data_IF_818051779022
#
_entry.id   IF_818051779022
#
_cell.length_a   1.000
_cell.length_b   1.000
_cell.length_c   1.000
_cell.angle_alpha   90.00
_cell.angle_beta   90.00
_cell.angle_gamma   90.00
#
_symmetry.space_group_name_H-M   'P 1'
#
loop_
_entity.id
_entity.type
_entity.pdbx_description
1 polymer ?
#
# COMPACT_ATOMS: atom_id res chain seq x y z
N UNK A 1 -12.23 4.15 -8.92
CA UNK A 1 -10.91 4.29 -8.18
C UNK A 1 -10.18 4.52 -9.21
N UNK A 2 -10.01 3.19 -10.13
CA UNK A 2 -9.09 3.24 -11.07
C UNK A 2 -9.50 4.00 -12.50
N UNK A 3 -10.77 4.57 -12.91
CA UNK A 3 -10.85 4.99 -13.98
C UNK A 3 -10.63 6.62 -13.53
N UNK A 4 -10.96 7.15 -12.45
CA UNK A 4 -10.63 7.99 -11.68
C UNK A 4 -9.04 8.66 -12.17
N UNK A 5 -8.32 7.43 -11.22
CA UNK A 5 -7.16 7.51 -11.31
C UNK A 5 -6.46 7.81 -12.91
N UNK A 6 -7.12 7.12 -13.49
CA UNK A 6 -6.48 7.08 -15.33
C UNK A 6 -6.48 8.33 -15.86
N UNK A 7 -7.90 8.95 -15.49
CA UNK A 7 -8.05 10.72 -15.78
C UNK A 7 -6.73 11.49 -15.10
N UNK A 8 -6.65 11.30 -14.15
CA UNK A 8 -6.07 12.15 -13.48
C UNK A 8 -4.40 12.17 -13.36
N UNK A 9 -3.99 10.89 -13.05
CA UNK A 9 -2.55 10.79 -13.76
C UNK A 9 -2.47 10.52 -15.26
N UNK A 10 -3.38 10.98 -16.04
CA UNK A 10 -3.13 10.70 -17.44
C UNK A 10 -3.48 11.91 -18.11
N UNK A 11 -4.71 12.64 -17.91
CA UNK A 11 -4.79 14.24 -18.66
C UNK A 11 -4.15 15.00 -17.66
N UNK A 12 -4.61 15.41 -16.34
CA UNK A 12 -4.45 16.32 -15.26
C UNK A 12 -2.44 16.27 -15.30
N UNK A 13 -2.06 14.81 -15.46
CA UNK A 13 -0.29 15.08 -15.72
C UNK A 13 -0.07 15.65 -16.77
N UNK A 14 -0.79 15.58 -17.96
CA UNK A 14 -0.11 15.60 -19.07
C UNK A 14 -0.46 17.13 -19.21
N UNK A 15 -1.30 17.72 -18.37
CA UNK A 15 -1.65 19.30 -18.38
C UNK A 15 -0.44 19.96 -18.00
N UNK A 16 -0.48 19.80 -16.64
CA UNK A 16 0.65 19.72 -15.85
C UNK A 16 2.40 19.43 -16.35
N UNK A 17 2.58 18.84 -17.01
CA UNK A 17 3.66 18.74 -17.64
C UNK A 17 4.21 19.48 -19.35
N UNK A 18 3.09 19.60 -20.02
CA UNK A 18 3.39 20.79 -20.82
C UNK A 18 3.18 22.39 -20.38
N UNK A 19 2.06 22.49 -19.89
CA UNK A 19 1.75 23.56 -19.40
C UNK A 19 2.24 24.70 -18.06
N UNK A 20 1.31 24.01 -17.24
CA UNK A 20 1.78 24.70 -15.73
C UNK A 20 1.41 24.07 -15.09
N UNK A 21 1.81 23.93 -13.70
CA UNK A 21 1.02 23.02 -12.49
C UNK A 21 -0.40 23.61 -11.99
N UNK A 22 -0.36 25.70 -12.21
CA UNK A 22 -1.56 26.24 -12.12
C UNK A 22 -2.49 25.66 -12.41
N UNK A 23 -2.40 25.47 -13.83
CA UNK A 23 -4.01 24.64 -14.79
C UNK A 23 -4.37 23.02 -14.10
N UNK A 24 -3.38 22.42 -13.62
CA UNK A 24 -3.87 21.38 -12.96
C UNK A 24 -4.37 21.39 -11.71
N UNK A 25 -3.90 22.36 -10.96
CA UNK A 25 -4.85 22.27 -9.91
C UNK A 25 -5.84 22.99 -9.85
N UNK A 26 -6.27 24.26 -10.89
CA UNK A 26 -7.72 24.37 -11.20
C UNK A 26 -8.77 23.26 -11.58
N UNK A 27 -7.99 22.82 -12.02
CA UNK A 27 -9.22 21.37 -12.95
C UNK A 27 -9.37 20.95 -11.65
N UNK A 28 -8.49 20.37 -10.67
CA UNK A 28 -8.79 19.63 -9.60
C UNK A 28 -9.29 20.81 -8.17
N UNK A 29 -9.20 21.68 -8.43
CA UNK A 29 -10.08 22.41 -7.55
C UNK A 29 -11.85 22.47 -8.25
N UNK A 30 -11.72 22.96 -9.78
CA UNK A 30 -13.12 22.57 -9.73
C UNK A 30 -13.59 21.14 -10.05
N UNK A 31 -13.49 20.53 -10.40
CA UNK A 31 -13.96 19.19 -10.33
C UNK A 31 -14.16 18.85 -8.49
N UNK A 32 -13.58 19.00 -7.58
CA UNK A 32 -13.50 18.71 -6.22
C UNK A 32 -14.94 20.08 -5.87
N UNK A 33 -15.25 21.37 -6.63
CA UNK A 33 -15.74 22.22 -6.56
C UNK A 33 -17.67 21.30 -7.03
N UNK A 34 -17.42 20.88 -7.96
CA UNK A 34 -17.82 20.34 -8.88
C UNK A 34 -19.30 19.24 -7.79
N UNK A 35 -18.21 18.41 -7.30
CA UNK A 35 -18.28 17.15 -6.39
C UNK A 35 -18.87 17.73 -5.07
N UNK A 36 -18.62 18.92 -4.57
CA UNK A 36 -19.23 19.23 -3.30
C UNK A 36 -20.81 19.95 -3.49
N UNK A 37 -20.82 20.42 -4.64
CA UNK A 37 -22.08 20.96 -4.69
C UNK A 37 -23.10 19.91 -5.68
N UNK A 38 -23.04 18.71 -6.23
CA UNK A 38 -23.50 17.33 -6.42
C UNK A 38 -23.78 16.58 -4.96
N UNK A 39 -23.20 16.80 -4.46
CA UNK A 39 -23.01 15.97 -2.63
C UNK A 39 -24.30 17.08 -1.85
N UNK A 40 -24.12 18.31 -1.80
CA UNK A 40 -25.12 18.68 -1.09
C UNK A 40 -26.56 19.16 -1.50
N UNK A 41 -26.54 19.04 -2.65
CA UNK A 41 -27.83 18.98 -4.10
C UNK A 41 -28.34 17.82 -3.73
N UNK A 42 -27.50 16.57 -3.54
CA UNK A 42 -28.10 15.25 -3.13
C UNK A 42 -28.81 14.74 -1.65
N UNK A 43 -28.48 15.95 -0.35
CA UNK A 43 -28.96 16.32 0.66
C UNK A 43 -30.27 15.79 0.68
N UNK A 44 -31.60 15.89 0.04
CA UNK A 44 -32.72 15.90 0.32
C UNK A 44 -32.53 14.07 -0.20
N UNK A 45 -32.14 13.89 -0.70
CA UNK A 45 -32.37 11.94 -1.15
C UNK A 45 -31.70 11.32 0.03
N UNK A 46 -30.94 11.95 1.46
CA UNK A 46 -30.08 11.36 1.88
C UNK A 46 -30.42 10.58 2.90
N UNK A 47 -30.78 9.13 3.36
CA UNK A 47 -31.26 8.15 4.37
C UNK A 47 -29.77 8.60 5.74
N UNK A 48 -30.53 9.78 6.13
CA UNK A 48 -29.47 9.97 7.67
C UNK A 48 -29.90 8.92 8.66
N UNK A 49 -28.57 7.84 8.88
CA UNK A 49 -28.86 6.85 10.05
C UNK A 49 -28.54 7.36 11.38
N UNK A 50 -29.25 7.86 12.01
CA UNK A 50 -29.24 8.12 13.96
C UNK A 50 -27.73 7.56 14.04
N UNK A 51 -26.68 8.26 14.82
CA UNK A 51 -25.18 8.14 15.28
C UNK A 51 -25.77 6.71 16.17
N UNK A 52 -25.17 5.50 15.93
CA UNK A 52 -24.59 4.76 16.28
C UNK A 52 -23.31 5.70 17.35
N UNK A 53 -23.61 4.76 18.52
CA UNK A 53 -22.31 5.15 19.72
C UNK A 53 -21.10 4.41 19.57
N UNK A 54 -20.13 5.78 20.05
CA UNK A 54 -18.70 5.23 19.82
C UNK A 54 -18.17 3.87 20.11
N UNK A 55 -17.85 2.80 18.72
CA UNK A 55 -17.50 1.90 19.14
C UNK A 55 -15.80 1.96 19.72
N UNK A 56 -15.25 2.85 19.69
CA UNK A 56 -13.85 3.10 19.70
C UNK A 56 -13.77 3.32 20.87
N UNK A 57 -14.39 4.57 21.93
CA UNK A 57 -14.91 4.56 23.28
C UNK A 57 -15.15 3.22 23.71
N UNK A 58 -15.82 2.67 23.67
CA UNK A 58 -16.19 1.31 24.02
C UNK A 58 -14.91 0.09 23.86
N UNK A 59 -14.22 0.63 22.77
CA UNK A 59 -12.90 -0.27 23.12
C UNK A 59 -11.83 -0.23 23.95
N UNK A 60 -11.43 1.24 24.14
CA UNK A 60 -10.93 2.42 25.47
C UNK A 60 -11.48 1.51 26.59
N UNK A 61 -12.83 1.72 26.67
CA UNK A 61 -12.82 1.43 28.09
C UNK A 61 -13.52 -0.19 28.08
N UNK A 62 -13.03 -1.26 27.39
CA UNK A 62 -12.89 -2.57 27.41
C UNK A 62 -11.47 -2.85 27.66
N UNK A 63 -9.93 -2.30 27.31
CA UNK A 63 -9.01 -2.47 27.72
C UNK A 63 -8.49 -1.84 28.69
N UNK A 64 -9.08 -0.47 29.47
CA UNK A 64 -9.02 -0.27 30.78
C UNK A 64 -9.55 -1.14 31.45
N UNK A 65 -10.77 -1.47 31.49
CA UNK A 65 -11.22 -2.83 32.08
C UNK A 65 -10.51 -3.80 32.45
N UNK A 66 -9.88 -4.28 31.60
CA UNK A 66 -9.45 -5.59 31.31
C UNK A 66 -7.89 -5.51 31.82
N UNK A 67 -7.20 -4.40 31.97
CA UNK A 67 -6.05 -3.51 32.56
C UNK A 67 -6.53 -3.50 33.98
N UNK A 68 -7.53 -3.12 34.94
CA UNK A 68 -7.56 -2.56 36.06
C UNK A 68 -7.97 -4.13 36.52
N UNK A 69 -8.70 -4.97 35.65
CA UNK A 69 -9.16 -6.12 36.89
C UNK A 69 -8.07 -6.91 36.66
N UNK A 70 -7.09 -7.49 35.68
CA UNK A 70 -5.92 -8.06 35.69
C UNK A 70 -5.02 -7.40 36.96
N UNK A 71 -4.82 -6.03 37.02
CA UNK A 71 -3.94 -5.55 37.76
C UNK A 71 -4.29 -6.09 39.27
N UNK A 72 -5.67 -5.39 39.79
CA UNK A 72 -6.30 -6.18 40.83
C UNK A 72 -6.03 -7.93 41.31
N UNK A 73 -6.33 -8.25 40.22
CA UNK A 73 -6.16 -9.89 40.43
C UNK A 73 -4.88 -9.95 40.52
N UNK A 74 -3.84 -9.70 40.06
CA UNK A 74 -2.55 -9.77 40.40
C UNK A 74 -1.50 -9.52 41.64
N UNK A 75 -2.46 -8.43 42.33
CA UNK A 75 -2.01 -7.76 43.53
C UNK A 75 -3.24 -8.34 44.36
N UNK A 76 -3.98 -9.32 44.63
CA UNK A 76 -4.73 -10.42 44.90
C UNK A 76 -3.95 -11.30 45.59
N UNK A 77 -3.07 -11.93 44.56
CA UNK A 77 -2.33 -13.18 44.39
C UNK A 77 -1.44 -12.88 45.15
N UNK A 78 -0.51 -11.61 44.55
CA UNK A 78 0.67 -11.18 46.01
C UNK A 78 0.49 -11.26 47.00
N UNK A 79 -0.54 -10.48 47.56
CA UNK A 79 -1.47 -10.34 49.07
C UNK A 79 -1.53 -11.89 49.58
N UNK A 80 -2.12 -12.46 48.52
CA UNK A 80 -2.02 -14.10 48.78
C UNK A 80 -0.77 -15.28 49.15
N UNK A 81 0.23 -14.49 49.37
CA UNK A 81 1.21 -14.82 49.94
C UNK A 81 0.81 -16.26 51.11
N UNK A 82 0.54 -17.22 50.59
CA UNK A 82 0.10 -18.15 51.78
C UNK A 82 1.72 -19.02 51.30
N UNK A 83 1.83 -19.05 52.60
CA UNK A 83 3.33 -19.97 52.15
C UNK A 83 3.16 -21.59 51.66
N UNK A 84 4.20 -21.96 50.97
CA UNK A 84 3.66 -23.20 50.25
C UNK A 84 3.76 -24.41 51.59
N UNK A 85 2.72 -24.36 52.02
CA UNK A 85 2.63 -25.91 52.79
C UNK A 85 2.04 -27.05 51.14
N UNK A 86 3.24 -27.85 51.45
CA UNK A 86 3.03 -29.31 50.73
C UNK A 86 2.24 -29.61 51.56
N UNK A 87 0.93 -29.85 51.06
CA UNK A 87 -0.23 -30.83 51.23
C UNK A 87 -0.34 -30.89 49.63
N UNK A 88 -0.04 -31.99 48.85
CA UNK A 88 -0.80 -33.10 47.57
C UNK A 88 -2.09 -32.73 47.45
N UNK A 89 -2.53 -31.92 46.49
CA UNK A 89 -3.46 -31.82 45.96
C UNK A 89 -3.30 -31.88 44.60
N UNK A 90 -3.57 -32.74 43.55
CA UNK A 90 -3.63 -32.70 41.68
C UNK A 90 -4.75 -31.68 41.14
N UNK A 91 -5.48 -31.22 42.01
CA UNK A 91 -6.56 -30.38 42.16
C UNK A 91 -6.19 -29.11 41.48
N UNK A 92 -5.46 -28.17 42.23
CA UNK A 92 -4.61 -26.92 42.42
C UNK A 92 -3.86 -26.53 40.90
N UNK A 93 -3.34 -27.71 40.42
CA UNK A 93 -1.94 -27.35 39.54
C UNK A 93 -3.34 -27.40 38.37
N UNK A 94 -4.05 -28.06 37.69
CA UNK A 94 -4.93 -28.28 36.77
C UNK A 94 -5.57 -26.69 36.63
N UNK A 95 -5.86 -26.20 37.08
CA UNK A 95 -6.49 -24.87 37.89
C UNK A 95 -5.60 -23.46 37.19
N UNK A 96 -4.15 -23.62 38.12
CA UNK A 96 -3.49 -22.65 37.70
C UNK A 96 -2.76 -22.61 36.22
N UNK A 97 -2.49 -24.38 35.52
CA UNK A 97 -2.22 -24.07 34.21
C UNK A 97 -3.19 -23.99 33.29
N UNK A 98 -4.79 -23.88 33.64
CA UNK A 98 -5.94 -23.19 32.51
C UNK A 98 -6.05 -22.02 32.76
N UNK A 99 -5.50 -21.03 34.09
CA UNK A 99 -5.54 -19.52 34.44
C UNK A 99 -4.45 -19.27 33.47
N UNK A 100 -3.55 -19.73 33.24
CA UNK A 100 -2.02 -19.02 32.47
C UNK A 100 -2.55 -18.51 30.40
N UNK A 101 -3.49 -19.63 30.64
CA UNK A 101 -4.30 -19.47 29.03
C UNK A 101 -5.44 -18.37 28.47
N UNK A 102 -5.84 -17.33 29.45
CA UNK A 102 -6.40 -16.75 29.54
C UNK A 102 -6.14 -15.25 29.41
N UNK A 103 -6.52 -15.33 27.57
CA UNK A 103 -5.85 -13.71 27.19
C UNK A 103 -6.51 -12.57 27.80
N UNK A 104 -5.01 -11.29 27.93
CA UNK A 104 -5.47 -10.11 28.57
C UNK A 104 -6.90 -9.54 28.06
N UNK A 105 -7.37 -9.35 27.03
CA UNK A 105 -8.58 -8.74 26.65
C UNK A 105 -9.85 -9.44 27.50
N UNK A 106 -10.18 -10.89 27.40
CA UNK A 106 -10.84 -12.03 27.69
C UNK A 106 -10.99 -11.47 29.76
N UNK A 107 -10.69 -10.67 30.57
CA UNK A 107 -10.59 -10.02 32.06
C UNK A 107 -11.52 -9.38 32.07
N UNK A 108 -12.38 -8.45 30.27
CA UNK A 108 -13.50 -7.73 30.40
C UNK A 108 -14.71 -8.49 30.28
N UNK A 109 -14.30 -9.57 29.69
CA UNK A 109 -15.71 -10.53 29.25
C UNK A 109 -16.68 -10.93 31.09
N UNK A 110 -17.89 -10.71 30.93
CA UNK A 110 -19.27 -11.02 31.76
C UNK A 110 -18.56 -12.13 32.25
N UNK A 111 -18.47 -13.20 31.41
CA UNK A 111 -17.86 -14.97 31.93
C UNK A 111 -17.04 -14.84 32.98
N UNK A 112 -15.88 -13.64 33.01
CA UNK A 112 -14.69 -13.34 33.60
C UNK A 112 -15.05 -12.41 35.03
N UNK A 113 -16.64 -11.97 34.80
CA UNK A 113 -16.14 -10.87 35.90
C UNK A 113 -16.58 -9.46 35.65
N UNK A 114 -15.98 -9.17 34.47
CA UNK A 114 -16.31 -7.98 33.66
C UNK A 114 -17.56 -7.59 33.20
N UNK A 115 -18.07 -5.96 32.77
CA UNK A 115 -18.86 -5.42 32.55
C UNK A 115 -19.12 -5.72 31.17
N UNK A 116 -18.52 -6.05 30.39
CA UNK A 116 -18.80 -6.02 28.94
C UNK A 116 -19.09 -7.40 28.06
N UNK A 117 -20.51 -7.44 27.40
CA UNK A 117 -20.90 -8.42 26.81
C UNK A 117 -19.89 -9.60 25.88
N UNK A 118 -19.68 -10.54 25.90
CA UNK A 118 -18.46 -11.80 25.04
C UNK A 118 -18.02 -11.24 23.64
N UNK A 119 -19.23 -10.73 23.09
CA UNK A 119 -19.40 -10.25 21.52
C UNK A 119 -18.16 -9.26 21.35
N UNK A 120 -18.82 -8.63 21.81
CA UNK A 120 -18.19 -7.04 22.33
C UNK A 120 -16.55 -7.13 22.15
N UNK A 121 -16.18 -8.38 23.02
CA UNK A 121 -14.70 -8.25 23.89
C UNK A 121 -13.67 -9.15 22.90
N UNK A 122 -14.61 -9.86 21.90
CA UNK A 122 -14.49 -10.69 20.93
C UNK A 122 -13.79 -9.65 20.09
N UNK A 123 -15.22 -9.03 19.59
CA UNK A 123 -15.18 -7.83 18.41
C UNK A 123 -13.46 -7.08 18.56
N UNK A 124 -13.15 -6.22 19.94
CA UNK A 124 -12.14 -5.82 20.01
C UNK A 124 -10.59 -6.47 19.78
N UNK A 125 -10.65 -7.45 20.34
CA UNK A 125 -9.70 -8.41 20.23
C UNK A 125 -9.31 -8.80 18.39
N UNK A 126 -10.47 -9.32 17.76
CA UNK A 126 -10.38 -9.42 16.25
C UNK A 126 -9.67 -7.89 15.79
N UNK A 127 -10.21 -6.76 16.63
CA UNK A 127 -9.67 -5.47 15.58
C UNK A 127 -8.09 -5.19 16.22
N UNK A 128 -7.47 -5.80 17.32
CA UNK A 128 -6.33 -5.82 17.84
C UNK A 128 -4.89 -6.50 16.33
N UNK A 129 -6.11 -7.77 16.25
CA UNK A 129 -5.65 -8.81 15.23
C UNK A 129 -5.19 -8.08 14.20
N UNK A 130 -6.37 -7.15 13.40
CA UNK A 130 -6.15 -6.55 12.36
C UNK A 130 -5.48 -5.08 12.29
N UNK A 131 -5.29 -4.79 13.49
CA UNK A 131 -3.84 -3.36 13.46
C UNK A 131 -2.45 -4.35 13.77
N UNK A 132 -2.74 -5.31 14.17
CA UNK A 132 -1.06 -6.12 14.11
C UNK A 132 -0.72 -6.61 12.93
N UNK A 133 -1.51 -6.91 11.97
CA UNK A 133 -1.62 -7.06 10.59
C UNK A 133 -1.38 -5.45 9.79
N UNK A 134 -1.79 -4.53 9.78
CA UNK A 134 -1.76 -3.56 9.55
C UNK A 134 -0.21 -2.95 9.84
N UNK A 135 -0.07 -3.23 10.78
CA UNK A 135 1.33 -2.63 11.46
C UNK A 135 2.97 -3.70 10.90
N UNK A 136 2.20 -4.54 10.16
CA UNK A 136 3.10 -5.69 9.20
C UNK A 136 3.11 -4.90 8.00
N UNK A 137 2.30 -4.08 7.45
CA UNK A 137 2.04 -3.64 6.16
C UNK A 137 2.92 -2.52 5.73
N UNK A 138 2.75 -2.13 7.23
CA UNK A 138 3.69 -0.34 7.20
C UNK A 138 5.26 -0.76 6.24
N UNK A 139 6.39 -1.49 6.54
CA UNK A 139 6.97 -1.73 5.26
C UNK A 139 7.00 -1.45 4.04
N UNK A 140 5.41 -2.45 3.93
CA UNK A 140 5.11 -2.76 2.58
C UNK A 140 4.87 -1.09 1.76
N UNK A 141 4.11 -0.54 2.51
CA UNK A 141 3.33 0.84 1.94
C UNK A 141 4.71 1.86 2.00
N UNK A 142 5.55 1.87 2.58
CA UNK A 142 6.88 2.44 2.64
C UNK A 142 7.70 2.01 1.31
N UNK A 143 7.73 0.85 0.91
CA UNK A 143 8.16 0.18 -0.67
C UNK A 143 7.28 1.20 -1.87
N UNK A 144 5.74 0.39 -1.41
CA UNK A 144 4.59 0.90 -2.38
C UNK A 144 4.88 2.88 -2.87
N UNK A 145 5.56 3.24 -2.08
CA UNK A 145 5.15 4.30 -2.55
C UNK A 145 6.36 5.14 -2.92
N UNK A 146 7.32 4.36 -3.13
CA UNK A 146 8.24 4.82 -3.97
C UNK A 146 8.17 4.79 -5.34
N UNK A 147 6.93 3.89 -5.67
CA UNK A 147 6.34 3.89 -7.26
C UNK A 147 6.45 5.39 -7.58
N UNK A 148 5.69 6.11 -6.76
CA UNK A 148 5.10 7.78 -6.75
C UNK A 148 6.32 8.80 -6.51
N UNK A 149 7.06 8.46 -5.90
CA UNK A 149 8.29 9.42 -5.88
C UNK A 149 9.60 9.21 -5.90
N UNK A 150 10.56 8.38 -5.86
CA UNK A 150 11.71 7.96 -6.32
C UNK A 150 12.32 7.44 -7.58
N UNK A 151 10.71 6.69 -8.17
CA UNK A 151 10.74 5.92 -9.48
C UNK A 151 10.11 7.47 -10.61
N UNK A 152 9.23 7.95 -10.04
CA UNK A 152 8.89 9.26 -10.73
C UNK A 152 10.75 10.19 -11.29
N UNK A 153 11.40 10.59 -9.73
CA UNK A 153 12.76 11.23 -10.38
C UNK A 153 13.18 10.26 -10.80
N UNK A 154 13.50 9.13 -10.88
CA UNK A 154 14.57 8.29 -11.77
C UNK A 154 13.72 8.67 -13.16
N UNK A 155 12.11 8.27 -13.57
CA UNK A 155 11.80 8.11 -14.84
C UNK A 155 12.67 9.91 -15.57
N UNK A 156 12.30 11.11 -14.81
CA UNK A 156 12.75 12.81 -15.19
C UNK A 156 13.72 12.30 -15.40
N UNK A 157 15.11 11.53 -15.36
CA UNK A 157 16.52 11.90 -15.74
C UNK A 157 16.51 10.92 -16.95
N UNK A 158 15.56 10.17 -17.80
CA UNK A 158 15.80 9.14 -18.18
C UNK A 158 15.07 9.71 -19.67
N UNK A 159 15.05 9.34 -20.63
CA UNK A 159 14.95 9.70 -22.19
C UNK A 159 13.37 9.47 -22.41
N UNK A 160 12.77 10.02 -22.84
CA UNK A 160 11.16 10.17 -22.57
C UNK A 160 10.09 10.26 -23.90
N UNK A 161 11.18 10.44 -24.87
CA UNK A 161 10.63 10.29 -26.27
C UNK A 161 11.16 8.85 -26.57
N UNK A 162 10.22 8.48 -27.54
CA UNK A 162 10.56 6.67 -28.12
C UNK A 162 11.09 6.97 -29.62
N UNK A 163 11.50 8.24 -29.85
CA UNK A 163 12.11 8.12 -30.99
C UNK A 163 13.97 7.40 -31.39
N UNK A 164 13.56 6.09 -30.91
CA UNK A 164 14.91 5.34 -31.38
C UNK A 164 14.77 5.07 -33.04
N UNK A 165 13.59 4.88 -33.69
CA UNK A 165 13.11 4.22 -34.33
C UNK A 165 13.33 4.39 -35.83
N UNK A 166 13.58 5.87 -36.36
CA UNK A 166 13.94 6.19 -37.25
C UNK A 166 14.43 7.91 -37.87
N UNK A 167 14.78 8.45 -36.97
CA UNK A 167 15.52 9.67 -37.18
C UNK A 167 17.16 9.99 -37.40
N UNK A 168 17.62 9.00 -38.88
CA UNK A 168 19.00 9.50 -39.53
C UNK A 168 18.53 10.80 -40.27
N UNK A 169 17.42 10.88 -40.25
CA UNK A 169 17.30 11.92 -42.02
C UNK A 169 15.99 13.15 -41.20
N UNK A 170 16.28 14.24 -39.99
CA UNK A 170 15.34 15.27 -39.91
C UNK A 170 16.16 15.97 -38.65
N UNK A 171 16.59 16.58 -39.82
CA UNK A 171 17.45 18.18 -39.74
C UNK A 171 16.60 18.58 -39.00
N UNK A 172 16.80 18.61 -37.46
CA UNK A 172 16.56 19.93 -36.60
C UNK A 172 16.65 20.97 -36.77
N UNK A 173 15.89 21.84 -37.06
CA UNK A 173 15.80 22.86 -37.47
C UNK A 173 14.48 23.85 -37.02
N UNK A 174 13.50 22.98 -36.52
CA UNK A 174 12.14 23.84 -36.42
C UNK A 174 12.11 23.39 -34.53
N UNK A 175 12.46 24.91 -33.86
CA UNK A 175 11.71 24.51 -32.50
C UNK A 175 10.59 24.09 -31.92
N UNK A 176 9.64 24.38 -33.44
CA UNK A 176 8.44 23.75 -32.91
C UNK A 176 7.68 22.26 -33.17
N UNK A 177 9.27 21.58 -33.58
CA UNK A 177 9.04 19.63 -33.08
C UNK A 177 8.59 19.65 -32.11
N UNK A 178 7.79 19.50 -31.44
CA UNK A 178 6.92 19.36 -30.20
C UNK A 178 6.96 17.35 -30.32
N UNK A 179 7.96 16.61 -30.34
CA UNK A 179 7.86 15.36 -29.75
C UNK A 179 6.81 15.42 -28.95
N UNK A 180 5.76 14.32 -28.63
CA UNK A 180 5.04 13.96 -27.39
C UNK A 180 5.90 13.58 -26.25
N UNK A 181 6.26 14.28 -25.39
CA UNK A 181 7.13 14.11 -24.18
C UNK A 181 6.12 13.15 -23.26
N UNK A 182 6.36 11.87 -23.20
CA UNK A 182 5.75 10.93 -22.54
C UNK A 182 5.32 11.41 -20.89
N UNK A 183 4.59 11.60 -20.34
CA UNK A 183 4.39 12.65 -18.61
C UNK A 183 5.11 11.47 -18.27
N UNK A 184 6.19 11.52 -17.34
CA UNK A 184 6.79 10.41 -16.46
C UNK A 184 5.63 9.63 -15.53
N UNK A 185 4.60 10.50 -15.23
CA UNK A 185 3.24 10.38 -14.62
C UNK A 185 2.69 9.42 -14.64
N UNK A 186 2.66 8.86 -16.32
CA UNK A 186 2.08 7.86 -17.02
C UNK A 186 2.17 6.25 -16.46
N UNK A 187 3.53 6.40 -16.51
CA UNK A 187 4.29 4.89 -16.22
C UNK A 187 3.53 4.52 -14.53
N UNK A 188 3.34 5.27 -13.75
CA UNK A 188 2.42 5.20 -12.85
C UNK A 188 1.04 4.72 -13.22
N UNK A 189 0.54 4.90 -14.28
CA UNK A 189 -0.91 3.98 -14.80
C UNK A 189 -0.84 2.61 -15.12
N UNK A 190 0.53 2.71 -15.57
CA UNK A 190 1.36 1.23 -15.63
C UNK A 190 1.15 0.23 -15.58
N UNK A 191 1.15 0.43 -13.58
CA UNK A 191 0.93 -0.01 -12.26
C UNK A 191 -0.44 -0.71 -12.66
N UNK A 192 -1.61 0.62 -12.62
CA UNK A 192 -2.86 0.58 -12.63
C UNK A 192 -3.19 -0.51 -13.38
N UNK A 193 -2.97 -0.34 -14.51
CA UNK A 193 -3.35 -1.29 -16.05
C UNK A 193 -2.82 -2.88 -15.44
N UNK A 194 -1.57 -3.19 -14.74
CA UNK A 194 -1.09 -4.14 -14.44
C UNK A 194 -2.26 -4.89 -13.26
N UNK A 195 -2.44 -4.37 -12.20
CA UNK A 195 -3.77 -4.22 -11.45
C UNK A 195 -5.10 -4.83 -12.06
N UNK A 196 -5.51 -4.52 -12.89
CA UNK A 196 -6.74 -4.14 -13.78
C UNK A 196 -6.85 -5.62 -14.30
N UNK A 197 -5.69 -6.11 -14.96
CA UNK A 197 -5.34 -7.09 -15.60
C UNK A 197 -5.17 -8.35 -14.74
N UNK A 198 -4.23 -8.43 -13.67
CA UNK A 198 -3.97 -9.43 -13.00
C UNK A 198 -5.29 -10.11 -11.83
N UNK A 199 -5.84 -8.88 -11.41
CA UNK A 199 -6.99 -9.36 -10.59
C UNK A 199 -7.75 -9.85 -11.11
N UNK A 200 -8.63 -10.31 -12.05
CA UNK A 200 -9.39 -11.10 -12.63
C UNK A 200 -8.60 -12.58 -12.96
N UNK A 201 -7.19 -12.17 -13.35
CA UNK A 201 -6.40 -13.53 -13.66
C UNK A 201 -6.37 -14.40 -12.74
N UNK A 202 -6.04 -13.72 -11.35
CA UNK A 202 -5.76 -14.21 -10.14
C UNK A 202 -7.22 -15.26 -9.69
N UNK A 203 -8.18 -14.11 -9.89
CA UNK A 203 -9.63 -14.61 -9.29
C UNK A 203 -10.18 -15.58 -9.87
N UNK A 204 -9.78 -15.63 -11.57
CA UNK A 204 -10.66 -16.37 -12.13
C UNK A 204 -9.62 -17.66 -12.60
N UNK A 205 -8.38 -17.76 -12.59
CA UNK A 205 -7.72 -18.30 -13.38
C UNK A 205 -6.52 -18.88 -12.24
N UNK A 206 -6.12 -18.79 -11.35
CA UNK A 206 -5.27 -18.65 -10.37
C UNK A 206 -5.66 -19.33 -9.45
N UNK A 207 -6.51 -18.89 -8.60
CA UNK A 207 -6.82 -19.44 -6.94
C UNK A 207 -7.86 -20.76 -7.75
N UNK A 208 -8.61 -20.72 -8.62
CA UNK A 208 -9.57 -21.94 -8.94
C UNK A 208 -8.35 -23.19 -9.49
N UNK A 209 -7.00 -22.68 -9.92
CA UNK A 209 -6.77 -23.88 -10.33
C UNK A 209 -5.61 -24.27 -9.21
N UNK A 210 -5.15 -23.37 -8.05
CA UNK A 210 -4.41 -23.97 -7.16
C UNK A 210 -5.50 -24.66 -6.24
N UNK A 211 -6.72 -24.14 -5.76
CA UNK A 211 -7.46 -25.08 -5.20
C UNK A 211 -8.15 -26.60 -5.61
N UNK A 212 -8.19 -26.43 -7.24
CA UNK A 212 -8.15 -28.32 -7.86
C UNK A 212 -6.65 -28.83 -7.52
N UNK A 213 -5.56 -28.29 -7.41
CA UNK A 213 -4.39 -28.53 -7.13
C UNK A 213 -4.05 -29.31 -5.77
N UNK A 214 -5.19 -28.76 -4.69
CA UNK A 214 -5.11 -28.93 -3.02
C UNK A 214 -4.34 -27.96 -2.09
N UNK A 215 -4.04 -27.06 -2.98
CA UNK A 215 -3.32 -25.92 -2.07
C UNK A 215 -4.22 -24.87 -2.04
N UNK A 216 -4.05 -24.76 -0.49
CA UNK A 216 -4.60 -23.70 0.17
C UNK A 216 -3.75 -22.96 0.90
N UNK A 217 -3.78 -21.81 -0.19
CA UNK A 217 -3.12 -20.38 0.01
C UNK A 217 -3.25 -19.47 1.33
N UNK A 218 -3.17 -19.55 2.27
CA UNK A 218 -2.93 -19.00 3.66
C UNK A 218 -2.81 -17.39 3.44
N UNK A 219 -3.88 -16.40 3.63
CA UNK A 219 -3.70 -15.20 3.87
C UNK A 219 -1.89 -14.26 4.00
N UNK A 220 -1.61 -14.67 5.48
CA UNK A 220 -0.31 -14.31 5.52
C UNK A 220 0.45 -15.10 4.67
N UNK A 221 0.49 -15.75 3.75
CA UNK A 221 1.27 -16.50 2.68
C UNK A 221 1.63 -15.67 1.49
N UNK A 222 0.44 -15.01 0.76
CA UNK A 222 -0.07 -13.73 0.12
C UNK A 222 0.73 -12.66 -0.04
N UNK A 223 0.56 -12.19 1.45
CA UNK A 223 1.02 -10.90 1.82
C UNK A 223 2.54 -11.33 1.89
N UNK A 224 3.58 -12.31 2.49
CA UNK A 224 4.68 -12.44 2.02
C UNK A 224 5.18 -12.45 1.13
N UNK A 225 4.66 -13.07 -0.08
CA UNK A 225 4.88 -13.26 -1.71
C UNK A 225 5.03 -11.56 -1.72
N UNK A 226 3.92 -11.12 -1.09
CA UNK A 226 3.34 -9.61 -2.33
C UNK A 226 4.65 -8.76 -1.56
N UNK A 227 5.18 -8.80 -0.85
CA UNK A 227 6.01 -8.06 0.04
C UNK A 227 7.47 -8.44 -0.44
N UNK A 228 7.42 -9.85 -1.19
CA UNK A 228 8.91 -10.44 -1.70
C UNK A 228 9.06 -9.60 -3.17
N UNK A 229 8.04 -9.65 -4.09
CA UNK A 229 7.83 -9.05 -5.04
C UNK A 229 7.90 -7.45 -4.98
N UNK A 230 7.56 -7.08 -3.92
CA UNK A 230 7.77 -5.46 -3.57
C UNK A 230 9.66 -5.38 -3.59
N UNK A 231 10.24 -6.09 -2.57
CA UNK A 231 11.12 -6.55 -2.25
C UNK A 231 11.92 -6.51 -3.80
N UNK A 232 11.81 -7.34 -4.91
CA UNK A 232 12.51 -7.55 -5.65
C UNK A 232 12.61 -6.36 -6.95
N UNK A 233 11.22 -5.84 -6.86
CA UNK A 233 10.84 -4.84 -7.41
C UNK A 233 12.02 -3.52 -7.89
N UNK A 234 12.40 -2.93 -6.08
CA UNK A 234 13.73 -1.85 -5.45
C UNK A 234 14.78 -2.24 -5.91
N UNK A 235 15.13 -3.86 -5.93
CA UNK A 235 16.49 -4.65 -6.40
C UNK A 235 16.66 -4.15 -7.92
N UNK A 236 15.25 -4.19 -8.97
CA UNK A 236 15.03 -4.09 -10.28
C UNK A 236 15.86 -2.41 -10.80
N UNK A 237 14.95 -1.63 -9.78
CA UNK A 237 14.83 -0.37 -10.04
C UNK A 237 16.60 0.33 -9.48
N UNK A 238 16.79 -0.24 -8.23
CA UNK A 238 18.45 -0.01 -8.17
C UNK A 238 19.77 -0.68 -8.99
N UNK A 239 19.45 -1.68 -10.11
CA UNK A 239 19.82 -1.89 -11.13
C UNK A 239 19.94 -1.12 -12.14
N UNK A 240 18.25 -0.64 -12.66
CA UNK A 240 18.24 0.63 -13.76
C UNK A 240 18.71 1.75 -13.04
N UNK A 241 18.92 1.96 -11.97
CA UNK A 241 19.73 3.37 -11.81
C UNK A 241 21.04 3.40 -11.56
N UNK A 242 21.67 1.73 -11.36
CA UNK A 242 23.56 1.83 -11.70
C UNK A 242 23.47 1.60 -13.21
N UNK A 243 23.25 1.25 -14.24
CA UNK A 243 23.04 1.65 -15.69
C UNK A 243 23.01 3.07 -16.12
N UNK A 244 21.91 3.45 -15.34
CA UNK A 244 21.76 5.17 -15.86
C UNK A 244 23.33 5.70 -14.98
N UNK A 245 23.58 5.36 -13.87
CA UNK A 245 24.79 6.07 -13.44
C UNK A 245 25.76 5.98 -14.62
N UNK A 246 26.11 4.54 -14.96
CA UNK A 246 27.46 4.00 -15.74
C UNK A 246 27.08 4.58 -17.09
N UNK A 247 26.04 4.67 -17.88
CA UNK A 247 25.91 5.57 -19.08
C UNK A 247 25.95 7.05 -18.95
N UNK A 248 26.29 7.64 -17.83
CA UNK A 248 26.95 8.78 -17.31
C UNK A 248 27.99 8.85 -17.15
N UNK A 249 29.00 8.05 -17.28
CA UNK A 249 30.27 8.11 -16.74
C UNK A 249 31.15 8.30 -17.93
N UNK A 250 32.35 9.65 -17.44
CA UNK A 250 33.28 9.73 -18.81
C UNK A 250 34.61 9.04 -18.74
N UNK A 251 34.52 8.19 -17.84
CA UNK A 251 35.69 7.32 -17.84
C UNK A 251 35.81 6.02 -18.25
N UNK A 252 34.91 6.01 -18.83
CA UNK A 252 33.86 4.41 -18.96
C UNK A 252 33.91 4.53 -20.74
N UNK A 253 34.78 4.36 -21.22
CA UNK A 253 35.15 4.23 -22.69
C UNK A 253 34.10 3.19 -23.70
N UNK A 254 33.00 2.49 -23.26
CA UNK A 254 32.86 1.59 -23.56
C UNK A 254 31.26 1.18 -23.87
N UNK A 255 30.48 2.04 -23.25
CA UNK A 255 29.12 2.04 -23.82
C UNK A 255 28.27 3.04 -24.70
N UNK A 256 27.13 2.72 -25.69
CA UNK A 256 27.03 3.69 -26.99
C UNK A 256 26.29 5.01 -26.71
N UNK A 257 25.94 5.46 -25.41
CA UNK A 257 25.21 6.48 -24.26
C UNK A 257 25.99 7.21 -24.02
N UNK A 258 26.53 7.99 -24.92
CA UNK A 258 27.87 9.13 -24.18
C UNK A 258 26.76 10.67 -24.75
N UNK A 259 25.65 11.01 -24.60
CA UNK A 259 24.91 12.04 -24.43
C UNK A 259 23.91 12.57 -23.50
N UNK A 260 24.32 13.52 -22.72
CA UNK A 260 23.09 14.59 -22.08
C UNK A 260 22.35 14.70 -23.03
N UNK A 261 20.79 14.34 -23.03
CA UNK A 261 19.47 15.24 -23.47
C UNK A 261 19.43 16.05 -22.61
N UNK A 262 19.41 17.56 -22.86
CA UNK A 262 18.74 18.35 -22.14
C UNK A 262 16.92 18.31 -22.68
N UNK A 263 16.18 17.94 -21.22
CA UNK A 263 14.61 17.79 -22.12
C UNK A 263 13.68 18.88 -21.06
N UNK A 264 13.25 19.63 -21.60
CA UNK A 264 12.30 20.77 -20.35
C UNK A 264 10.90 20.27 -20.29
N UNK A 265 10.69 19.56 -19.14
CA UNK A 265 9.58 19.64 -18.04
C UNK A 265 9.24 20.35 -17.55
N UNK A 266 7.65 20.72 -17.29
CA UNK A 266 7.34 21.55 -16.52
C UNK A 266 7.67 23.04 -16.19
N UNK A 267 8.67 23.27 -17.65
CA UNK A 267 9.35 24.64 -17.52
C UNK A 267 11.11 24.50 -17.23
N UNK A 268 11.23 23.71 -16.50
CA UNK A 268 12.95 23.70 -15.61
C UNK A 268 13.74 22.38 -16.89
N UNK A 269 14.89 22.81 -16.89
CA UNK A 269 15.35 22.14 -17.83
C UNK A 269 16.27 20.46 -16.86
N UNK A 270 16.15 19.35 -17.59
CA UNK A 270 16.75 18.41 -17.18
C UNK A 270 17.97 17.42 -18.12
N UNK A 271 18.73 17.38 -17.49
CA UNK A 271 20.06 16.41 -17.95
C UNK A 271 19.77 15.20 -18.06
N UNK A 272 18.84 14.79 -19.33
CA UNK A 272 18.71 13.43 -18.84
C UNK A 272 19.42 12.33 -19.56
N UNK A 273 19.74 11.17 -19.50
CA UNK A 273 20.46 10.30 -19.83
C UNK A 273 19.52 9.33 -21.17
N UNK A 274 20.91 9.18 -22.06
CA UNK A 274 20.32 8.43 -23.44
C UNK A 274 19.61 7.05 -22.84
N UNK A 275 19.26 6.67 -21.89
CA UNK A 275 18.67 5.48 -21.61
C UNK A 275 16.97 5.45 -21.53
N UNK A 276 16.65 5.07 -22.34
CA UNK A 276 14.56 5.09 -22.91
C UNK A 276 13.94 4.81 -21.00
N UNK A 277 12.54 5.56 -20.65
CA UNK A 277 12.18 5.36 -19.48
C UNK A 277 11.67 4.25 -19.95
N UNK A 278 11.24 2.94 -20.61
CA UNK A 278 10.73 2.04 -20.89
C UNK A 278 11.41 1.04 -19.74
N UNK A 279 12.81 0.91 -20.02
CA UNK A 279 13.59 0.08 -18.66
C UNK A 279 12.49 0.27 -17.26
N UNK A 280 11.86 1.01 -17.01
CA UNK A 280 11.07 1.20 -15.62
C UNK A 280 9.75 0.26 -15.81
N UNK A 281 9.27 -0.21 -16.78
CA UNK A 281 8.32 -1.50 -16.93
C UNK A 281 8.51 -2.50 -16.27
N UNK A 282 9.19 -3.06 -16.11
CA UNK A 282 9.61 -4.02 -14.87
C UNK A 282 8.98 -4.09 -13.46
N UNK A 283 9.70 -3.03 -13.29
CA UNK A 283 9.91 -2.60 -11.77
C UNK A 283 8.52 -2.36 -11.29
N UNK A 284 7.75 -1.51 -12.29
CA UNK A 284 6.32 -1.32 -12.44
C UNK A 284 5.19 -2.42 -12.07
N UNK A 285 5.72 -3.55 -13.07
CA UNK A 285 4.93 -4.69 -13.11
C UNK A 285 5.24 -5.32 -12.01
N UNK A 286 6.31 -5.54 -11.96
CA UNK A 286 6.59 -6.09 -10.14
C UNK A 286 5.65 -6.03 -8.89
N UNK A 287 5.92 -4.61 -8.66
CA UNK A 287 5.35 -3.42 -8.21
C UNK A 287 3.68 -3.87 -8.15
N UNK A 288 2.91 -3.84 -9.38
CA UNK A 288 1.87 -4.30 -9.49
C UNK A 288 1.18 -5.43 -9.00
N UNK A 289 1.94 -6.53 -9.38
CA UNK A 289 2.22 -7.95 -8.94
C UNK A 289 1.78 -7.84 -7.27
N UNK A 290 2.86 -7.60 -6.62
CA UNK A 290 3.23 -7.26 -5.10
C UNK A 290 1.78 -6.14 -4.35
N UNK A 291 0.95 -5.83 -5.16
CA UNK A 291 -0.49 -5.53 -4.66
C UNK A 291 -1.17 -6.29 -4.55
N UNK A 292 -1.49 -6.75 -5.92
CA UNK A 292 -2.74 -7.87 -5.75
C UNK A 292 -2.24 -9.07 -4.66
N UNK A 293 -0.92 -9.00 -4.28
CA UNK A 293 -0.72 -10.04 -3.54
C UNK A 293 -0.84 -9.67 -2.15
N UNK A 294 -0.45 -8.62 -1.67
CA UNK A 294 -0.33 -7.78 -0.47
C UNK A 294 -1.31 -7.24 0.24
N UNK A 295 -1.53 -5.81 -0.32
CA UNK A 295 -2.85 -5.12 -0.50
C UNK A 295 -4.37 -5.64 -0.42
N UNK A 296 -4.89 -6.68 -1.80
CA UNK A 296 -6.24 -7.04 -1.77
C UNK A 296 -5.83 -8.10 -0.56
N UNK A 297 -4.84 -8.84 -0.22
CA UNK A 297 -5.23 -9.97 0.58
C UNK A 297 -5.10 -9.38 2.09
N UNK A 298 -4.62 -8.15 2.40
CA UNK A 298 -4.51 -7.68 3.50
C UNK A 298 -6.17 -7.17 3.80
N UNK A 299 -6.57 -6.50 2.87
CA UNK A 299 -8.39 -6.32 2.88
C UNK A 299 -9.03 -7.33 2.88
N UNK A 300 -9.12 -8.25 1.96
CA UNK A 300 -9.94 -9.27 2.42
C UNK A 300 -9.70 -9.88 3.67
N UNK A 301 -8.39 -9.91 4.33
CA UNK A 301 -8.73 -10.74 5.40
C UNK A 301 -9.14 -9.58 6.80
N UNK A 302 -9.28 -8.74 6.12
CA UNK A 302 -10.13 -7.55 7.18
C UNK A 302 -11.21 -7.62 7.40
N UNK A 303 -11.65 -7.86 6.15
CA UNK A 303 -13.16 -8.39 6.01
C UNK A 303 -13.78 -9.25 6.09
N UNK A 304 -12.91 -10.19 6.13
CA UNK A 304 -13.39 -11.91 6.81
C UNK A 304 -13.16 -12.65 8.45
N UNK A 305 -12.29 -11.42 9.06
CA UNK A 305 -12.08 -11.46 10.44
C UNK A 305 -13.47 -10.27 11.32
#
# INVERSE_FOLDING_TARGET
>A
VNIGSFLGLGVIAYVEQQERFFYGFIVCNVALGISAIIFIAGYPFYIIRPPDGSFLTNMFRIVREAWRNRRQRRTRLRNLNLPISRSHSVVDDADQAEENKIPFIDYAKQQYGGQFQNSLVDDVKKLGMILAVFAVMIPYWLVYFQMQTTFMFQGLNMRLSFTHFNTSSVNTTDPNFYTPEIAVAWFTLCDAIFVIILLPLFDRIIYPRMSRAGYHFTFAKRIVLGMLFAAVAMVAAGVVEQFRWKALDPDLNQTCFKSYIPQKIGGTTYNASDMSVLWQIPQYALIGVSEVFASVACLQFTVMV
#
